data_IF_992414666952
#
_entry.id   IF_992414666952
#
_cell.length_a   1.000
_cell.length_b   1.000
_cell.length_c   1.000
_cell.angle_alpha   90.00
_cell.angle_beta   90.00
_cell.angle_gamma   90.00
#
_symmetry.space_group_name_H-M   'P 1'
#
loop_
_entity.id
_entity.type
_entity.pdbx_description
1 polymer ?
#
# COMPACT_ATOMS: atom_id res chain seq x y z
N UNK A 1 -17.67 -0.63 -7.10
CA UNK A 1 -17.22 -0.34 -5.59
C UNK A 1 -16.50 1.15 -5.64
N UNK A 2 -17.28 2.02 -5.07
CA UNK A 2 -17.19 3.59 -4.99
C UNK A 2 -15.88 3.36 -4.32
N UNK A 3 -14.82 4.00 -5.09
CA UNK A 3 -13.73 5.16 -4.99
C UNK A 3 -13.45 5.53 -3.30
N UNK A 4 -13.17 5.34 -2.88
CA UNK A 4 -13.20 5.99 -0.85
C UNK A 4 -11.42 7.02 -1.45
N UNK A 5 -12.36 8.37 -1.05
CA UNK A 5 -11.30 9.32 -1.42
C UNK A 5 -11.49 10.22 0.13
N UNK A 6 -10.16 11.02 -0.16
CA UNK A 6 -9.44 11.48 0.99
C UNK A 6 -9.00 12.88 0.76
N UNK A 7 -9.32 13.78 1.98
CA UNK A 7 -8.72 15.21 1.77
C UNK A 7 -7.50 15.18 2.99
N UNK A 8 -6.14 16.28 2.71
CA UNK A 8 -5.39 15.91 3.05
C UNK A 8 -4.71 17.66 3.39
N UNK A 9 -4.62 17.22 4.92
CA UNK A 9 -3.37 18.28 5.25
C UNK A 9 -2.34 18.49 4.21
N UNK A 10 -1.89 19.56 3.63
CA UNK A 10 -0.16 19.80 3.43
C UNK A 10 0.72 20.56 4.49
N UNK A 11 1.61 20.53 4.26
CA UNK A 11 2.87 20.81 5.14
C UNK A 11 2.81 22.44 5.47
N UNK A 12 1.90 23.30 4.42
CA UNK A 12 1.69 24.76 4.58
C UNK A 12 0.28 24.62 5.68
N UNK A 13 -0.71 23.90 6.05
CA UNK A 13 -1.45 23.83 6.55
C UNK A 13 -3.08 23.58 5.53
N UNK A 14 -2.45 23.90 4.55
CA UNK A 14 -4.05 24.45 3.04
C UNK A 14 -4.18 22.49 3.24
N UNK A 15 -5.69 22.49 2.84
CA UNK A 15 -6.55 21.49 2.33
C UNK A 15 -6.64 21.34 1.21
N UNK A 16 -5.99 19.67 0.59
CA UNK A 16 -5.75 19.94 -0.54
C UNK A 16 -6.26 17.97 -0.81
N UNK A 17 -7.29 17.75 -2.12
CA UNK A 17 -7.59 16.39 -2.55
C UNK A 17 -9.17 17.28 -3.35
N UNK A 18 -10.21 16.34 -3.32
CA UNK A 18 -10.23 14.62 -3.01
C UNK A 18 -9.20 14.21 -3.52
N UNK A 19 -8.18 12.78 -2.90
CA UNK A 19 -7.33 11.91 -3.29
C UNK A 19 -7.63 10.70 -3.47
N UNK A 20 -7.34 9.27 -3.87
CA UNK A 20 -7.54 8.27 -4.12
C UNK A 20 -6.39 7.70 -3.17
N UNK A 21 -6.52 6.20 -2.41
CA UNK A 21 -5.27 5.90 -1.54
C UNK A 21 -4.09 5.74 -2.55
N UNK A 22 -4.50 5.34 -3.90
CA UNK A 22 -2.92 5.69 -4.65
C UNK A 22 -2.35 6.85 -5.06
N UNK A 23 -3.17 7.87 -5.23
CA UNK A 23 -2.46 9.08 -5.19
C UNK A 23 -1.32 9.65 -3.99
N UNK A 24 -2.72 9.41 -2.73
CA UNK A 24 -1.75 9.63 -1.14
C UNK A 24 -0.90 8.38 -1.16
N UNK A 25 -0.45 7.29 -2.14
CA UNK A 25 1.18 6.27 -1.80
C UNK A 25 2.25 7.21 -3.11
N UNK A 26 1.64 7.81 -3.96
CA UNK A 26 2.26 8.35 -5.32
C UNK A 26 2.73 10.04 -3.99
N UNK A 27 1.94 10.62 -3.76
CA UNK A 27 2.22 11.67 -2.91
C UNK A 27 3.35 11.42 -1.53
N UNK A 28 3.10 9.88 -0.94
CA UNK A 28 4.06 9.58 0.01
C UNK A 28 5.72 9.85 -0.60
N UNK A 29 5.75 8.60 -1.83
CA UNK A 29 6.87 8.03 -2.38
C UNK A 29 7.33 9.74 -3.07
N UNK A 30 6.45 10.80 -3.79
CA UNK A 30 7.22 12.02 -4.49
C UNK A 30 8.00 12.96 -3.26
N UNK A 31 7.35 12.49 -1.72
CA UNK A 31 8.26 13.11 -0.38
C UNK A 31 6.78 14.27 -0.32
N UNK A 32 6.29 15.05 -1.02
CA UNK A 32 4.91 15.43 -0.82
C UNK A 32 4.11 15.54 0.30
N UNK A 33 4.05 14.58 0.76
CA UNK A 33 3.28 13.65 2.12
C UNK A 33 4.17 12.78 2.66
N UNK A 34 4.29 12.71 4.09
CA UNK A 34 4.57 11.99 4.84
C UNK A 34 3.64 10.89 5.97
N UNK A 35 3.63 10.06 6.37
CA UNK A 35 3.32 9.02 7.67
C UNK A 35 2.64 9.82 8.63
N UNK A 36 3.00 10.89 9.00
CA UNK A 36 2.20 12.08 9.87
C UNK A 36 1.00 13.00 9.06
N UNK A 37 1.10 13.61 8.50
CA UNK A 37 0.34 14.16 7.43
C UNK A 37 -1.30 13.87 7.41
N UNK A 38 -1.84 14.51 8.09
CA UNK A 38 -3.23 14.47 8.28
C UNK A 38 -4.14 14.53 7.00
N UNK A 39 -4.91 13.56 7.37
CA UNK A 39 -5.78 12.84 6.18
C UNK A 39 -7.22 13.01 7.15
N UNK A 40 -8.01 12.75 5.89
CA UNK A 40 -9.62 12.62 6.41
C UNK A 40 -10.52 11.53 5.13
N UNK A 41 -11.03 10.95 5.36
CA UNK A 41 -11.91 9.95 4.16
C UNK A 41 -12.83 11.15 3.81
N UNK A 42 -13.16 11.32 2.62
CA UNK A 42 -14.54 12.32 1.95
C UNK A 42 -15.66 12.25 2.46
N UNK A 43 -16.57 12.99 3.29
CA UNK A 43 -17.30 12.93 4.13
C UNK A 43 -17.60 13.00 5.19
N UNK A 44 -16.18 12.91 6.19
CA UNK A 44 -16.18 12.62 7.53
C UNK A 44 -15.21 13.76 8.14
N UNK A 45 -15.60 13.85 9.11
CA UNK A 45 -14.86 14.80 10.45
C UNK A 45 -13.77 14.31 10.89
N UNK A 46 -13.11 13.11 10.62
CA UNK A 46 -12.28 12.62 11.72
C UNK A 46 -11.19 12.51 10.58
N UNK A 47 -10.29 13.22 10.85
CA UNK A 47 -8.70 13.50 10.81
C UNK A 47 -8.20 12.21 11.07
N UNK A 48 -6.99 11.37 10.48
CA UNK A 48 -6.22 10.41 10.88
C UNK A 48 -4.90 10.87 10.38
N UNK A 49 -3.65 10.53 11.01
CA UNK A 49 -2.60 10.62 9.97
C UNK A 49 -1.93 9.58 9.11
N UNK A 50 -1.85 9.95 8.03
CA UNK A 50 -1.74 8.90 6.35
C UNK A 50 -0.90 7.45 7.09
N UNK A 51 -0.05 7.46 7.76
CA UNK A 51 0.65 6.48 8.00
C UNK A 51 -0.72 5.01 8.24
N UNK A 52 -1.50 5.58 9.33
CA UNK A 52 -2.32 4.95 10.06
C UNK A 52 -3.09 4.50 8.77
N UNK A 53 -4.19 5.35 8.08
CA UNK A 53 -4.53 4.72 6.92
C UNK A 53 -3.92 3.33 6.00
N UNK A 54 -2.75 3.23 5.51
CA UNK A 54 -1.74 2.60 4.52
C UNK A 54 -1.17 1.52 5.37
N UNK A 55 -0.84 1.67 6.66
CA UNK A 55 -0.57 0.75 7.32
C UNK A 55 -2.17 -0.40 7.83
N UNK A 56 -3.21 0.34 7.98
CA UNK A 56 -4.35 -0.42 8.02
C UNK A 56 -4.64 -1.26 6.64
N UNK A 57 -4.26 -0.67 5.52
CA UNK A 57 -4.17 -1.13 4.07
C UNK A 57 -3.69 -2.34 3.79
N UNK A 58 -2.09 -2.17 4.20
CA UNK A 58 -1.87 -3.38 4.20
C UNK A 58 -2.15 -4.94 4.89
N UNK A 59 -2.98 -4.64 5.84
CA UNK A 59 -2.95 -5.77 6.56
C UNK A 59 -4.27 -5.97 6.17
N UNK A 60 -5.47 -5.46 5.34
CA UNK A 60 -6.65 -5.65 4.69
C UNK A 60 -6.62 -6.65 3.08
N UNK A 61 -4.93 -5.96 2.59
CA UNK A 61 -4.73 -6.63 1.29
C UNK A 61 -4.40 -8.11 1.67
N UNK A 62 -3.35 -8.38 2.98
CA UNK A 62 -2.89 -9.60 3.77
C UNK A 62 -4.03 -10.79 4.11
N UNK A 63 -5.21 -10.36 3.95
CA UNK A 63 -6.40 -10.52 4.65
C UNK A 63 -7.01 -11.29 3.15
N UNK A 64 -7.09 -10.44 2.26
CA UNK A 64 -7.68 -10.63 0.82
C UNK A 64 -6.96 -12.09 0.15
N UNK A 65 -5.25 -11.25 0.40
CA UNK A 65 -4.59 -12.18 -0.49
C UNK A 65 -4.98 -14.11 0.29
N UNK A 66 -4.94 -13.56 1.67
CA UNK A 66 -4.94 -15.57 1.97
C UNK A 66 -6.60 -15.67 1.94
N UNK A 67 -7.44 -15.12 1.37
CA UNK A 67 -8.56 -15.71 1.50
C UNK A 67 -8.31 -16.29 -0.29
N UNK A 68 -8.01 -15.40 -0.98
CA UNK A 68 -7.58 -16.19 -2.38
C UNK A 68 -6.72 -16.81 -2.85
N UNK A 69 -5.34 -17.25 -1.82
CA UNK A 69 -4.70 -18.57 -2.09
C UNK A 69 -5.35 -19.35 -1.12
N UNK A 70 -6.14 -19.60 -0.52
CA UNK A 70 -6.84 -20.70 0.43
C UNK A 70 -8.21 -20.99 -0.98
N UNK A 71 -8.78 -20.42 -1.76
CA UNK A 71 -10.12 -20.37 -2.70
C UNK A 71 -9.32 -20.71 -3.97
N UNK A 72 -8.06 -20.57 -4.06
CA UNK A 72 -7.12 -20.59 -5.36
C UNK A 72 -6.33 -21.87 -5.51
N UNK A 73 -6.71 -22.96 -6.04
CA UNK A 73 -5.77 -23.94 -5.85
C UNK A 73 -4.49 -23.72 -6.94
N UNK A 74 -3.38 -22.70 -6.22
CA UNK A 74 -2.66 -22.41 -6.39
C UNK A 74 -1.39 -22.88 -5.68
N UNK A 75 -0.55 -23.98 -5.66
CA UNK A 75 0.47 -24.00 -4.46
C UNK A 75 1.40 -23.12 -4.78
N UNK A 76 2.06 -21.91 -4.01
CA UNK A 76 3.02 -21.29 -3.64
C UNK A 76 3.64 -22.10 -3.36
N UNK A 77 4.27 -22.87 -4.27
CA UNK A 77 5.80 -23.61 -4.56
C UNK A 77 6.44 -23.09 -4.14
N UNK A 78 7.15 -22.33 -2.29
CA UNK A 78 8.01 -21.90 -1.78
C UNK A 78 9.42 -22.78 -2.51
N UNK A 79 9.27 -23.74 -3.04
CA UNK A 79 10.94 -24.79 -3.77
C UNK A 79 10.93 -24.08 -4.67
N UNK A 80 10.10 -23.35 -5.72
CA UNK A 80 10.56 -23.11 -6.51
C UNK A 80 11.35 -21.77 -6.69
N UNK A 81 11.11 -20.71 -5.81
CA UNK A 81 11.53 -19.86 -5.26
C UNK A 81 13.54 -19.62 -4.97
N UNK A 82 13.41 -21.04 -4.50
CA UNK A 82 15.40 -21.24 -4.23
C UNK A 82 15.36 -21.33 -4.81
N UNK A 83 15.12 -22.54 -6.23
CA UNK A 83 15.71 -22.94 -7.25
C UNK A 83 16.36 -21.60 -8.25
N UNK A 84 15.56 -20.75 -8.29
CA UNK A 84 15.66 -19.63 -8.96
C UNK A 84 16.74 -18.90 -9.06
N UNK A 85 17.20 -18.87 -7.08
CA UNK A 85 18.55 -18.46 -6.71
C UNK A 85 19.44 -19.14 -7.03
N UNK A 86 19.64 -20.55 -7.48
CA UNK A 86 21.12 -21.12 -7.15
C UNK A 86 21.66 -20.59 -8.83
N UNK A 87 21.35 -20.72 -9.84
CA UNK A 87 20.99 -20.56 -11.54
C UNK A 87 21.90 -19.37 -11.39
N UNK A 88 21.19 -18.19 -10.85
CA UNK A 88 21.31 -17.20 -11.03
C UNK A 88 23.02 -17.23 -10.59
N UNK A 89 22.67 -17.62 -9.17
CA UNK A 89 24.72 -17.59 -8.15
C UNK A 89 25.83 -18.37 -9.55
N UNK A 90 25.38 -19.52 -10.12
CA UNK A 90 25.87 -20.12 -10.88
C UNK A 90 26.66 -19.44 -12.22
N UNK A 91 26.02 -18.80 -12.60
CA UNK A 91 25.87 -17.75 -14.24
C UNK A 91 26.28 -16.87 -13.75
N UNK A 92 26.83 -16.48 -12.73
CA UNK A 92 27.65 -14.80 -12.06
C UNK A 92 29.16 -15.26 -11.44
N UNK A 93 29.25 -16.57 -11.10
CA UNK A 93 30.72 -17.31 -10.56
C UNK A 93 31.37 -17.89 -11.77
N UNK A 94 31.65 -17.38 -12.70
CA UNK A 94 32.96 -17.31 -13.34
C UNK A 94 34.18 -16.16 -13.32
#
# INVERSE_FOLDING_TARGET
MSDKTYEMIGGDGEQYGPFTIQQLQDNLSDGRANVQTQIRETGTEAWQPLGQLLGSQSIKNFAEYREAILTGNRRLDVGLAFSQGGELFKAHMG
#
